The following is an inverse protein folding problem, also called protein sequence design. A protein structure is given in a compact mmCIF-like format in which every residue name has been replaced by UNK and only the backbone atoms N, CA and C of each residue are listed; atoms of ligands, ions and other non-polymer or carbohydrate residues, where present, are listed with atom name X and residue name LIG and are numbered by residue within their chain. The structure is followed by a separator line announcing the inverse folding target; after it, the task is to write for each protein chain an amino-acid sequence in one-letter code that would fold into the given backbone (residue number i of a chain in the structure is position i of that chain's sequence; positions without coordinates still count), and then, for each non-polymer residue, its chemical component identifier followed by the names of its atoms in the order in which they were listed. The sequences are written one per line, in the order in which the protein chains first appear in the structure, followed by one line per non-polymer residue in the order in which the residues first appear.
data_IF_187685641072
#
_entry.id   IF_187685641072
#
_cell.length_a   1.000
_cell.length_b   1.000
_cell.length_c   1.000
_cell.angle_alpha   90.00
_cell.angle_beta   90.00
_cell.angle_gamma   90.00
#
_symmetry.space_group_name_H-M   'P 1'
#
loop_
_entity.id
_entity.type
_entity.pdbx_description
1 polymer ?
#
# COMPACT_ATOMS: atom_id res chain seq x y z
N UNK A 1 -15.95 -24.79 1.47
CA UNK A 1 -16.51 -23.13 0.89
C UNK A 1 -15.12 -22.59 1.09
N UNK A 2 -14.76 -22.33 -0.24
CA UNK A 2 -13.40 -21.87 -0.28
C UNK A 2 -13.03 -20.58 0.29
N UNK A 3 -12.25 -19.89 0.47
CA UNK A 3 -11.81 -18.46 1.01
C UNK A 3 -10.58 -17.91 0.75
N UNK A 4 -10.66 -16.91 0.65
CA UNK A 4 -8.88 -16.17 -0.57
C UNK A 4 -8.56 -15.34 0.06
N UNK A 5 -7.30 -15.19 0.13
CA UNK A 5 -6.56 -14.40 0.89
C UNK A 5 -6.83 -13.11 0.57
N UNK A 6 -5.88 -12.21 0.75
CA UNK A 6 -6.14 -10.89 0.40
C UNK A 6 -4.91 -10.30 0.38
N UNK A 7 -5.21 -8.90 -0.36
CA UNK A 7 -3.91 -8.27 -0.75
C UNK A 7 -3.82 -6.53 0.47
N UNK A 8 -2.51 -7.07 1.00
CA UNK A 8 -2.38 -5.84 1.94
C UNK A 8 -1.59 -4.82 1.53
N UNK A 9 -1.53 -3.64 1.60
CA UNK A 9 -0.96 -2.16 1.41
C UNK A 9 0.19 -1.85 2.20
N UNK A 10 1.41 -2.12 2.04
CA UNK A 10 2.15 -1.59 3.43
C UNK A 10 2.62 0.06 3.14
N UNK A 11 1.98 0.74 2.76
CA UNK A 11 2.20 2.35 2.77
C UNK A 11 2.31 2.76 3.88
N UNK A 12 1.32 2.53 4.93
CA UNK A 12 1.65 3.29 5.96
C UNK A 12 3.36 2.90 7.45
N UNK A 13 3.78 1.84 6.59
CA UNK A 13 4.98 1.15 7.30
C UNK A 13 5.61 2.08 6.40
N UNK A 14 5.88 2.23 5.00
CA UNK A 14 6.88 2.60 3.94
C UNK A 14 6.74 3.77 4.49
N UNK A 15 6.33 4.84 4.67
CA UNK A 15 6.24 6.25 5.22
C UNK A 15 6.53 6.37 6.52
N UNK A 16 6.44 5.73 7.12
CA UNK A 16 7.52 6.02 8.76
C UNK A 16 8.73 5.43 8.16
N UNK A 17 8.54 4.48 7.61
CA UNK A 17 10.53 3.72 7.39
C UNK A 17 11.17 4.78 6.90
N UNK A 18 10.30 5.33 5.86
CA UNK A 18 11.61 7.00 4.94
C UNK A 18 11.57 7.94 5.78
N UNK A 19 10.40 8.35 6.68
CA UNK A 19 10.44 10.00 7.27
C UNK A 19 9.72 10.62 6.59
N UNK A 20 9.48 10.01 5.60
CA UNK A 20 8.51 11.49 4.91
C UNK A 20 7.28 11.56 5.21
N UNK A 21 6.80 12.92 5.07
CA UNK A 21 5.37 13.14 5.76
C UNK A 21 4.18 12.63 4.89
N UNK A 22 3.26 13.09 5.37
CA UNK A 22 2.01 12.04 4.21
C UNK A 22 1.85 13.28 3.17
N UNK A 23 1.92 14.36 3.84
CA UNK A 23 1.23 16.18 2.61
C UNK A 23 2.91 15.52 1.71
N UNK A 24 3.84 15.65 2.13
CA UNK A 24 4.85 15.50 1.10
C UNK A 24 5.08 14.39 0.07
N UNK A 25 4.40 12.85 0.53
CA UNK A 25 4.23 12.25 -0.24
C UNK A 25 3.56 12.63 -1.03
N UNK A 26 1.80 12.87 -0.62
CA UNK A 26 0.48 13.55 -1.22
C UNK A 26 0.90 14.55 -2.78
N UNK A 27 1.82 15.15 -2.05
CA UNK A 27 2.18 16.03 -2.87
C UNK A 27 3.19 15.56 -4.08
N UNK A 28 4.62 14.50 -3.87
CA UNK A 28 5.25 14.41 -4.85
C UNK A 28 4.31 12.96 -5.77
N UNK A 29 3.50 12.02 -5.15
CA UNK A 29 3.29 11.38 -5.91
C UNK A 29 1.59 11.62 -6.27
N UNK A 30 1.46 13.19 -6.21
CA UNK A 30 0.42 13.62 -7.10
C UNK A 30 -1.20 13.02 -6.82
N UNK A 31 -0.93 12.88 -5.29
CA UNK A 31 -2.24 12.19 -5.00
C UNK A 31 -2.83 13.37 -3.90
N UNK A 32 -4.26 12.53 -4.03
CA UNK A 32 -5.12 13.61 -2.71
C UNK A 32 -4.71 12.48 -1.60
N UNK A 33 -5.12 13.63 -0.68
CA UNK A 33 -4.75 13.19 0.96
C UNK A 33 -5.68 12.25 0.93
N UNK A 34 -7.39 12.13 0.90
CA UNK A 34 -8.22 11.23 1.30
C UNK A 34 -7.58 9.80 0.14
N UNK A 35 -7.05 9.86 -0.77
CA UNK A 35 -6.97 8.92 -1.45
C UNK A 35 -5.45 8.39 -0.57
N UNK A 36 -4.51 9.47 -0.63
CA UNK A 36 -3.41 8.61 0.58
C UNK A 36 -3.49 7.43 1.70
N UNK A 37 -5.07 8.48 2.19
CA UNK A 37 -5.17 8.22 3.61
C UNK A 37 -6.08 6.33 3.02
N UNK A 38 -6.60 6.08 2.20
CA UNK A 38 -7.54 5.11 1.88
C UNK A 38 -6.80 4.20 1.80
N UNK A 39 -5.12 4.27 1.03
CA UNK A 39 -4.02 3.70 0.71
C UNK A 39 -3.39 3.01 1.86
N UNK A 40 -3.45 3.84 2.96
CA UNK A 40 -2.65 3.44 4.31
C UNK A 40 -3.22 2.76 5.31
N UNK A 41 -5.10 3.08 5.07
CA UNK A 41 -6.04 2.67 6.22
C UNK A 41 -6.17 1.13 5.25
N UNK A 42 -5.64 0.29 3.93
CA UNK A 42 -6.27 -0.54 3.35
C UNK A 42 -7.28 -0.48 3.24
N UNK A 43 -8.39 0.48 2.68
CA UNK A 43 -10.13 0.36 2.45
C UNK A 43 -10.23 0.70 0.86
N UNK A 44 -9.25 0.15 0.43
CA UNK A 44 -9.51 0.32 -1.29
C UNK A 44 -9.56 -0.81 -1.50
N UNK A 45 -10.44 -1.06 -2.73
CA UNK A 45 -10.68 -2.17 -2.77
C UNK A 45 -10.65 -2.77 -4.51
N UNK A 46 -9.71 -1.43 -5.18
CA UNK A 46 -9.20 -1.84 -6.48
C UNK A 46 -8.12 -0.67 -6.33
N UNK A 47 -6.86 -0.71 -7.16
CA UNK A 47 -5.90 -0.50 -7.55
C UNK A 47 -5.55 0.19 -8.68
N UNK A 48 -4.90 1.48 -8.77
CA UNK A 48 -4.50 2.23 -10.19
C UNK A 48 -3.15 2.09 -10.25
N UNK A 49 -2.60 1.81 -10.96
CA UNK A 49 -1.28 1.10 -11.59
C UNK A 49 -0.18 2.10 -12.00
N UNK A 50 -1.06 3.67 -12.29
CA UNK A 50 -0.40 4.83 -12.23
C UNK A 50 0.68 5.06 -10.89
N UNK A 51 -0.60 5.41 -10.17
CA UNK A 51 -0.56 5.27 -8.59
C UNK A 51 0.40 4.29 -7.96
N UNK A 52 0.40 3.15 -7.95
CA UNK A 52 1.41 2.25 -8.13
C UNK A 52 2.79 2.84 -8.16
N UNK A 53 3.13 2.90 -9.54
CA UNK A 53 4.54 3.27 -9.68
C UNK A 53 5.08 4.67 -9.76
N UNK A 54 3.58 5.45 -9.16
CA UNK A 54 4.46 7.44 -8.57
C UNK A 54 4.80 6.95 -6.96
N UNK A 55 4.09 5.96 -6.39
CA UNK A 55 4.55 5.66 -4.86
C UNK A 55 5.80 4.50 -4.76
N UNK A 56 6.37 3.68 -5.79
CA UNK A 56 7.03 3.16 -5.86
C UNK A 56 8.48 4.35 -6.17
N UNK A 57 8.14 5.34 -7.11
CA UNK A 57 8.90 5.78 -7.85
C UNK A 57 9.60 6.97 -6.76
N UNK A 58 8.25 7.32 -5.92
CA UNK A 58 8.87 8.65 -4.56
C UNK A 58 9.58 7.91 -3.62
N UNK A 59 9.37 6.61 -3.18
CA UNK A 59 9.16 6.27 -1.79
C UNK A 59 10.77 5.12 -2.12
N UNK A 60 11.07 5.42 -3.31
CA UNK A 60 11.99 4.43 -3.60
C UNK A 60 12.24 2.96 -3.71
N UNK A 61 10.99 2.70 -3.32
CA UNK A 61 11.08 0.70 -3.23
C UNK A 61 10.44 0.34 -4.32
N UNK A 62 10.43 -0.92 -4.20
CA UNK A 62 9.47 -2.53 -4.96
C UNK A 62 7.69 -2.51 -4.31
N UNK A 63 7.41 -2.83 -5.95
CA UNK A 63 6.21 -3.21 -6.15
C UNK A 63 6.21 -4.64 -4.75
N UNK A 64 6.76 -5.01 -4.76
CA UNK A 64 6.77 -6.26 -3.35
C UNK A 64 6.88 -5.48 -2.04
N UNK A 65 7.60 -4.50 -1.60
CA UNK A 65 7.47 -3.71 -0.58
C UNK A 65 6.40 -2.75 -0.30
N UNK A 66 5.67 -2.70 -1.03
CA UNK A 66 3.99 -2.44 -0.84
C UNK A 66 3.29 -2.88 -1.07
N UNK A 67 3.25 -3.82 -1.90
CA UNK A 67 2.37 -4.63 -1.55
C UNK A 67 2.62 -6.13 -1.04
N UNK A 68 1.50 -6.90 -0.25
CA UNK A 68 1.72 -8.00 0.15
C UNK A 68 0.57 -9.00 -0.09
N UNK A 69 0.56 -10.16 -0.05
CA UNK A 69 -0.06 -11.00 -0.21
C UNK A 69 -0.67 -12.09 0.69
N UNK A 70 -1.79 -11.76 1.37
CA UNK A 70 -2.42 -12.53 2.73
C UNK A 70 -3.03 -13.76 2.64
N UNK A 71 -2.30 -14.99 2.87
CA UNK A 71 -3.21 -15.96 2.77
C UNK A 71 -4.08 -16.44 3.39
N UNK A 72 -5.81 -17.10 3.16
CA UNK A 72 -6.44 -16.74 4.26
C UNK A 72 -6.53 -17.89 5.17
N UNK A 73 -5.78 -18.79 5.05
CA UNK A 73 -5.24 -19.39 6.06
C UNK A 73 -4.04 -19.69 6.65
N UNK A 74 -3.51 -18.50 6.59
CA UNK A 74 -1.63 -18.11 7.14
C UNK A 74 -2.16 -18.62 8.44
N UNK A 75 -2.85 -18.60 9.17
CA UNK A 75 -2.81 -18.63 10.76
C UNK A 75 -3.29 -19.46 11.35
N UNK A 76 -4.18 -20.43 10.37
CA UNK A 76 -4.40 -21.48 10.59
C UNK A 76 -3.37 -23.02 10.00
N UNK A 77 -2.29 -22.43 10.40
CA UNK A 77 -0.71 -23.40 9.46
C UNK A 77 -1.20 -24.45 9.93
N UNK A 78 -1.35 -26.23 9.24
CA UNK A 78 -1.24 -27.23 9.97
C UNK A 78 -0.32 -27.50 10.69
#
# INVERSE_FOLDING_TARGET
MERFGTIKINLAKLIEKSGMSKNKLSHRAEMQRTQLNNYCNNTVTRLDIDVLARLCTVLGCEIGDLLEFVPADSEKEP
#
